data_IF_022012518247
#
_entry.id   IF_022012518247
#
_cell.length_a   1.000
_cell.length_b   1.000
_cell.length_c   1.000
_cell.angle_alpha   90.00
_cell.angle_beta   90.00
_cell.angle_gamma   90.00
#
_symmetry.space_group_name_H-M   'P 1'
#
loop_
_entity.id
_entity.type
_entity.pdbx_description
1 polymer ?
2 non-polymer ?
3 non-polymer ?
4 water ?
#
# COMPACT_ATOMS: atom_id res chain seq x y z
N UNK A 39 4.00 8.29 32.72
CA UNK A 39 3.72 7.54 33.94
C UNK A 39 3.61 6.03 33.65
N UNK A 40 2.39 5.55 33.35
CA UNK A 40 2.22 4.14 33.07
C UNK A 40 3.05 3.78 31.84
N UNK A 41 3.82 2.70 31.94
CA UNK A 41 4.66 2.35 30.82
C UNK A 41 4.04 1.24 29.97
N UNK A 42 4.69 0.99 28.84
CA UNK A 42 4.20 -0.02 27.94
C UNK A 42 4.26 -1.40 28.58
N UNK A 43 5.35 -1.67 29.30
CA UNK A 43 5.54 -2.91 30.05
C UNK A 43 4.42 -3.15 31.05
N UNK A 44 3.75 -2.09 31.48
CA UNK A 44 2.78 -2.24 32.55
C UNK A 44 1.47 -2.81 32.04
N UNK A 45 1.05 -2.37 30.87
CA UNK A 45 -0.20 -2.84 30.31
C UNK A 45 -0.05 -3.89 29.22
N UNK A 46 1.16 -4.16 28.79
CA UNK A 46 1.37 -5.12 27.73
C UNK A 46 2.51 -6.08 27.96
N UNK A 47 2.32 -7.31 27.52
CA UNK A 47 3.37 -8.31 27.53
C UNK A 47 3.93 -8.43 26.13
N UNK A 48 5.22 -8.35 26.02
CA UNK A 48 5.87 -8.36 24.72
C UNK A 48 6.15 -9.80 24.28
N UNK A 49 5.87 -10.07 23.02
CA UNK A 49 6.09 -11.39 22.44
C UNK A 49 7.02 -11.28 21.23
N UNK A 50 7.01 -12.32 20.40
CA UNK A 50 8.00 -12.48 19.35
C UNK A 50 7.99 -11.35 18.34
N UNK A 51 9.12 -11.19 17.66
CA UNK A 51 9.24 -10.22 16.58
C UNK A 51 8.30 -10.58 15.43
N UNK A 52 7.70 -9.57 14.83
CA UNK A 52 6.92 -9.77 13.63
C UNK A 52 7.48 -8.85 12.56
N UNK A 58 13.32 0.62 13.07
CA UNK A 58 12.11 0.18 13.78
C UNK A 58 12.05 -1.34 13.96
N UNK A 59 11.34 -1.78 15.01
CA UNK A 59 11.12 -3.19 15.29
C UNK A 59 9.65 -3.39 15.62
N UNK A 60 9.04 -4.44 15.05
CA UNK A 60 7.63 -4.75 15.28
C UNK A 60 7.50 -6.07 16.04
N UNK A 61 6.73 -6.07 17.13
CA UNK A 61 6.52 -7.25 17.95
C UNK A 61 5.03 -7.49 18.18
N UNK A 62 4.69 -8.75 18.46
CA UNK A 62 3.37 -9.09 18.94
C UNK A 62 3.31 -8.84 20.43
N UNK A 63 2.15 -8.42 20.93
CA UNK A 63 2.05 -8.21 22.37
C UNK A 63 0.66 -8.58 22.83
N UNK A 64 0.52 -8.72 24.14
CA UNK A 64 -0.74 -9.05 24.79
C UNK A 64 -1.15 -7.90 25.71
N UNK A 65 -2.34 -7.38 25.51
CA UNK A 65 -2.96 -6.46 26.44
C UNK A 65 -3.42 -7.22 27.68
N UNK A 66 -2.87 -6.88 28.84
CA UNK A 66 -2.98 -7.75 30.01
C UNK A 66 -4.39 -7.80 30.56
N UNK A 67 -5.13 -6.69 30.46
CA UNK A 67 -6.46 -6.66 31.08
C UNK A 67 -7.50 -7.49 30.32
N UNK A 68 -7.31 -7.67 29.00
CA UNK A 68 -8.21 -8.43 28.15
C UNK A 68 -7.67 -9.72 27.56
N UNK A 69 -6.34 -9.94 27.60
CA UNK A 69 -5.62 -10.98 26.86
C UNK A 69 -5.83 -10.93 25.34
N UNK A 70 -6.24 -9.79 24.78
CA UNK A 70 -6.28 -9.62 23.34
C UNK A 70 -4.87 -9.38 22.82
N UNK A 71 -4.65 -9.69 21.54
CA UNK A 71 -3.31 -9.52 21.01
C UNK A 71 -3.26 -8.37 20.01
N UNK A 72 -2.11 -7.71 19.95
CA UNK A 72 -1.93 -6.52 19.14
C UNK A 72 -0.53 -6.57 18.57
N UNK A 73 -0.22 -5.58 17.72
CA UNK A 73 1.12 -5.37 17.24
C UNK A 73 1.64 -4.09 17.87
N UNK A 74 2.94 -4.05 18.17
CA UNK A 74 3.60 -2.81 18.60
C UNK A 74 4.83 -2.58 17.73
N UNK A 75 4.95 -1.38 17.18
CA UNK A 75 6.14 -0.95 16.45
C UNK A 75 6.96 -0.11 17.39
N UNK A 76 8.22 -0.49 17.56
CA UNK A 76 9.10 0.08 18.56
C UNK A 76 10.15 0.90 17.83
N UNK A 77 10.18 2.21 18.06
CA UNK A 77 10.83 3.15 17.17
C UNK A 77 11.94 3.84 17.94
N UNK A 78 13.16 3.78 17.40
CA UNK A 78 14.33 4.29 18.12
C UNK A 78 14.44 5.78 17.82
N UNK A 79 14.25 6.62 18.85
CA UNK A 79 14.14 8.05 18.60
C UNK A 79 15.45 8.64 18.14
N UNK A 80 16.57 7.95 18.38
CA UNK A 80 17.85 8.44 17.88
C UNK A 80 18.02 8.19 16.39
N UNK A 81 17.33 7.16 15.86
CA UNK A 81 17.33 6.89 14.42
C UNK A 81 16.38 7.83 13.67
N UNK A 82 15.14 7.95 14.12
CA UNK A 82 14.19 8.81 13.43
C UNK A 82 13.12 9.29 14.39
N UNK A 83 12.50 10.40 14.00
CA UNK A 83 11.45 11.08 14.73
C UNK A 83 10.11 10.61 14.18
N UNK A 84 9.35 9.81 14.89
CA UNK A 84 8.09 9.33 14.29
C UNK A 84 6.90 10.21 14.60
N UNK A 85 7.09 11.53 14.68
CA UNK A 85 5.97 12.43 14.99
C UNK A 85 4.97 12.44 13.85
N UNK A 86 5.47 12.60 12.62
CA UNK A 86 4.62 12.54 11.42
C UNK A 86 3.82 11.24 11.38
N UNK A 87 4.50 10.11 11.53
CA UNK A 87 3.80 8.85 11.43
C UNK A 87 2.71 8.76 12.48
N UNK A 88 3.01 9.17 13.72
CA UNK A 88 2.01 9.04 14.77
C UNK A 88 0.87 10.03 14.54
N UNK A 89 1.18 11.27 14.10
CA UNK A 89 0.09 12.23 13.83
C UNK A 89 -0.84 11.71 12.75
N UNK A 90 -0.28 11.10 11.69
CA UNK A 90 -1.13 10.55 10.63
C UNK A 90 -1.99 9.41 11.15
N UNK A 91 -1.39 8.47 11.88
CA UNK A 91 -2.19 7.37 12.40
C UNK A 91 -3.27 7.86 13.36
N UNK A 92 -2.95 8.85 14.21
CA UNK A 92 -3.96 9.38 15.12
C UNK A 92 -5.11 10.02 14.37
N UNK A 93 -4.78 10.78 13.32
CA UNK A 93 -5.84 11.51 12.66
C UNK A 93 -6.66 10.60 11.77
N UNK A 94 -5.98 9.70 11.05
CA UNK A 94 -6.58 8.96 9.95
C UNK A 94 -6.78 7.46 10.19
N UNK A 95 -6.30 6.89 11.31
CA UNK A 95 -6.40 5.46 11.50
C UNK A 95 -7.78 4.97 11.76
N UNK A 96 -8.72 5.88 12.04
CA UNK A 96 -10.10 5.45 12.21
C UNK A 96 -10.75 5.11 10.87
N UNK A 97 -10.09 5.41 9.74
CA UNK A 97 -10.58 4.95 8.47
C UNK A 97 -10.69 3.43 8.51
N UNK A 98 -11.80 2.85 8.05
CA UNK A 98 -11.93 1.37 8.10
C UNK A 98 -10.82 0.59 7.42
N UNK A 99 -10.17 1.13 6.41
CA UNK A 99 -9.15 0.40 5.67
C UNK A 99 -7.73 0.90 5.94
N UNK A 100 -7.54 1.75 6.96
CA UNK A 100 -6.20 2.15 7.38
C UNK A 100 -5.93 1.42 8.68
N UNK A 101 -4.69 0.96 8.89
CA UNK A 101 -4.35 0.25 10.13
C UNK A 101 -4.71 1.09 11.35
N UNK A 102 -5.40 0.51 12.33
CA UNK A 102 -5.99 1.31 13.40
C UNK A 102 -5.01 1.40 14.59
N UNK A 103 -4.78 2.61 15.07
CA UNK A 103 -3.88 2.83 16.20
C UNK A 103 -4.65 2.54 17.48
N UNK A 104 -4.04 1.80 18.39
CA UNK A 104 -4.66 1.39 19.65
C UNK A 104 -4.06 2.12 20.82
N UNK A 105 -2.73 2.18 20.90
CA UNK A 105 -2.09 2.81 22.05
C UNK A 105 -0.73 3.36 21.59
N UNK A 106 -0.20 4.35 22.32
CA UNK A 106 1.13 4.92 22.01
C UNK A 106 1.83 5.25 23.32
N UNK A 107 3.09 4.93 23.41
CA UNK A 107 3.88 5.29 24.57
C UNK A 107 5.22 5.83 24.14
N UNK A 108 5.81 6.67 24.97
CA UNK A 108 7.15 7.21 24.74
C UNK A 108 7.87 7.21 26.07
N UNK A 109 8.97 6.45 26.15
CA UNK A 109 9.76 6.35 27.37
C UNK A 109 10.99 7.25 27.34
N UNK A 110 11.17 8.05 26.29
CA UNK A 110 12.29 8.95 26.13
C UNK A 110 13.36 8.43 25.19
N UNK A 111 13.45 7.11 25.02
CA UNK A 111 14.33 6.42 24.09
C UNK A 111 13.56 5.97 22.85
N UNK A 112 12.53 5.18 23.07
CA UNK A 112 11.76 4.54 22.01
C UNK A 112 10.32 5.00 22.10
N UNK A 113 9.66 5.09 20.94
CA UNK A 113 8.22 5.26 20.91
C UNK A 113 7.59 3.89 20.66
N UNK A 114 6.52 3.57 21.40
CA UNK A 114 5.82 2.31 21.22
C UNK A 114 4.46 2.58 20.60
N UNK A 115 4.28 2.14 19.36
CA UNK A 115 3.05 2.37 18.61
C UNK A 115 2.28 1.06 18.56
N UNK A 116 1.17 0.97 19.29
CA UNK A 116 0.39 -0.26 19.35
C UNK A 116 -0.76 -0.15 18.37
N UNK A 117 -0.92 -1.17 17.52
CA UNK A 117 -1.94 -1.19 16.49
C UNK A 117 -2.63 -2.54 16.44
N UNK A 118 -3.72 -2.61 15.68
CA UNK A 118 -4.30 -3.93 15.44
C UNK A 118 -3.24 -4.82 14.77
N UNK A 119 -3.32 -6.11 15.11
CA UNK A 119 -2.41 -7.13 14.61
C UNK A 119 -3.02 -7.74 13.34
N UNK A 120 -2.29 -7.69 12.24
CA UNK A 120 -2.81 -8.23 10.99
C UNK A 120 -2.65 -9.76 11.05
N UNK A 121 -3.76 -10.47 11.05
CA UNK A 121 -3.73 -11.91 11.07
C UNK A 121 -3.99 -12.57 9.73
N UNK A 122 -4.24 -11.81 8.66
CA UNK A 122 -4.58 -12.46 7.38
C UNK A 122 -3.46 -12.41 6.34
N UNK A 123 -2.31 -11.89 6.69
CA UNK A 123 -1.16 -11.93 5.79
C UNK A 123 -1.25 -10.82 4.76
N UNK A 124 -0.24 -10.79 3.87
CA UNK A 124 -0.20 -9.80 2.80
C UNK A 124 -1.28 -10.10 1.75
N UNK A 125 -1.88 -9.06 1.24
CA UNK A 125 -2.96 -9.20 0.32
C UNK A 125 -2.57 -9.95 -0.91
N UNK A 126 -1.44 -9.61 -1.47
CA UNK A 126 -1.06 -10.23 -2.70
C UNK A 126 -0.74 -11.71 -2.47
N UNK A 127 -0.09 -12.05 -1.35
CA UNK A 127 0.13 -13.45 -1.02
C UNK A 127 -1.15 -14.25 -0.97
N UNK A 128 -2.24 -13.67 -0.46
CA UNK A 128 -3.46 -14.47 -0.42
C UNK A 128 -4.07 -14.58 -1.81
N UNK A 129 -4.11 -13.46 -2.53
CA UNK A 129 -4.76 -13.39 -3.84
C UNK A 129 -4.01 -14.24 -4.87
N UNK A 130 -2.68 -14.25 -4.87
CA UNK A 130 -1.94 -15.05 -5.86
C UNK A 130 -2.09 -16.55 -5.64
N UNK A 131 -2.47 -16.95 -4.43
CA UNK A 131 -2.66 -18.38 -4.17
C UNK A 131 -4.10 -18.82 -4.39
N UNK A 132 -5.01 -17.93 -4.78
CA UNK A 132 -6.40 -18.31 -5.09
C UNK A 132 -6.54 -18.62 -6.57
N UNK A 133 -6.84 -19.89 -6.92
CA UNK A 133 -6.96 -20.26 -8.33
C UNK A 133 -8.18 -19.66 -8.98
N UNK A 134 -9.24 -19.43 -8.21
CA UNK A 134 -10.53 -19.04 -8.77
C UNK A 134 -10.77 -17.52 -8.71
N UNK A 135 -9.74 -16.76 -8.44
CA UNK A 135 -9.84 -15.32 -8.39
C UNK A 135 -10.19 -14.76 -9.78
N UNK A 136 -11.00 -13.69 -9.82
CA UNK A 136 -11.56 -13.15 -11.07
C UNK A 136 -11.37 -11.64 -11.14
N UNK A 137 -11.57 -11.04 -12.33
CA UNK A 137 -11.45 -9.58 -12.43
C UNK A 137 -12.46 -8.90 -11.54
N UNK A 138 -13.64 -9.48 -11.37
CA UNK A 138 -14.62 -8.84 -10.51
C UNK A 138 -14.08 -8.71 -9.09
N UNK A 139 -13.43 -9.75 -8.58
CA UNK A 139 -12.82 -9.65 -7.27
C UNK A 139 -11.62 -8.71 -7.26
N UNK A 140 -10.83 -8.68 -8.34
CA UNK A 140 -9.71 -7.75 -8.41
C UNK A 140 -10.21 -6.30 -8.33
N UNK A 141 -11.35 -6.03 -8.96
CA UNK A 141 -11.91 -4.68 -8.98
C UNK A 141 -12.44 -4.30 -7.60
N UNK A 142 -13.14 -5.20 -6.92
CA UNK A 142 -13.55 -4.88 -5.55
C UNK A 142 -12.35 -4.57 -4.66
N UNK A 143 -11.27 -5.34 -4.77
CA UNK A 143 -10.05 -5.06 -4.00
C UNK A 143 -9.43 -3.70 -4.37
N UNK A 144 -9.21 -3.45 -5.65
CA UNK A 144 -8.62 -2.16 -6.00
C UNK A 144 -9.53 -1.00 -5.61
N UNK A 145 -10.84 -1.19 -5.73
CA UNK A 145 -11.76 -0.12 -5.31
C UNK A 145 -11.53 0.25 -3.85
N UNK A 146 -11.57 -0.75 -2.96
CA UNK A 146 -11.41 -0.50 -1.52
C UNK A 146 -10.10 0.20 -1.24
N UNK A 147 -9.04 -0.25 -1.88
CA UNK A 147 -7.74 0.36 -1.65
C UNK A 147 -7.68 1.76 -2.21
N UNK A 148 -8.14 1.94 -3.45
CA UNK A 148 -7.99 3.26 -4.05
C UNK A 148 -8.89 4.30 -3.38
N UNK A 149 -10.05 3.89 -2.92
CA UNK A 149 -10.92 4.80 -2.18
C UNK A 149 -10.22 5.31 -0.92
N UNK A 150 -9.38 4.46 -0.32
CA UNK A 150 -8.63 4.85 0.86
C UNK A 150 -7.53 5.84 0.49
N UNK A 151 -6.84 5.57 -0.61
CA UNK A 151 -5.77 6.46 -1.09
C UNK A 151 -6.36 7.78 -1.52
N UNK A 152 -7.55 7.76 -2.14
CA UNK A 152 -8.18 9.02 -2.57
C UNK A 152 -8.44 9.91 -1.36
N UNK A 153 -8.92 9.31 -0.27
CA UNK A 153 -9.19 10.04 0.96
C UNK A 153 -7.91 10.64 1.54
N UNK A 154 -6.85 9.82 1.64
CA UNK A 154 -5.56 10.33 2.12
C UNK A 154 -5.06 11.51 1.29
N UNK A 155 -4.96 11.33 -0.03
CA UNK A 155 -4.42 12.41 -0.86
C UNK A 155 -5.20 13.70 -0.71
N UNK A 156 -6.52 13.59 -0.58
CA UNK A 156 -7.38 14.75 -0.42
C UNK A 156 -7.15 15.42 0.93
N UNK A 157 -6.79 14.62 1.95
CA UNK A 157 -6.46 15.20 3.25
C UNK A 157 -5.03 15.73 3.29
N UNK A 158 -4.30 15.61 2.19
CA UNK A 158 -2.92 16.07 2.14
C UNK A 158 -1.86 15.05 2.52
N UNK A 159 -2.19 13.75 2.52
CA UNK A 159 -1.29 12.70 2.97
C UNK A 159 -0.89 11.88 1.75
N UNK A 160 0.43 11.77 1.48
CA UNK A 160 0.99 10.80 0.54
C UNK A 160 1.66 9.69 1.35
N UNK A 161 1.49 8.44 0.90
CA UNK A 161 1.98 7.29 1.64
C UNK A 161 3.48 7.10 1.43
N UNK A 162 3.92 7.10 0.17
CA UNK A 162 5.30 7.08 -0.24
C UNK A 162 5.96 5.69 -0.11
N UNK A 163 5.37 4.74 0.61
CA UNK A 163 5.90 3.36 0.67
C UNK A 163 4.87 2.29 0.27
N UNK A 164 3.99 2.58 -0.67
CA UNK A 164 2.75 1.82 -0.86
C UNK A 164 2.94 0.50 -1.62
N UNK A 165 4.05 -0.17 -1.38
CA UNK A 165 4.26 -1.49 -1.97
C UNK A 165 3.27 -2.53 -1.48
N UNK A 166 3.09 -3.61 -2.29
CA UNK A 166 2.09 -4.62 -1.91
C UNK A 166 2.32 -5.20 -0.54
N UNK A 167 3.57 -5.32 -0.11
CA UNK A 167 3.69 -5.95 1.20
C UNK A 167 3.22 -5.05 2.34
N UNK A 168 2.85 -3.79 2.08
CA UNK A 168 2.30 -2.91 3.11
C UNK A 168 0.77 -2.92 3.09
N UNK A 169 0.17 -3.79 2.30
CA UNK A 169 -1.27 -3.85 2.19
C UNK A 169 -1.66 -5.25 2.63
N UNK A 170 -2.40 -5.35 3.73
CA UNK A 170 -2.58 -6.63 4.39
C UNK A 170 -4.06 -6.85 4.66
N UNK A 171 -4.39 -8.08 5.01
CA UNK A 171 -5.72 -8.45 5.51
C UNK A 171 -5.68 -8.59 7.03
N UNK A 172 -6.65 -7.96 7.73
CA UNK A 172 -6.64 -8.03 9.19
C UNK A 172 -7.06 -9.43 9.67
N UNK A 173 -7.87 -10.15 8.89
CA UNK A 173 -8.37 -11.48 9.26
C UNK A 173 -8.38 -12.35 8.01
N UNK A 174 -8.93 -13.57 8.14
CA UNK A 174 -8.94 -14.53 7.04
C UNK A 174 -10.22 -14.54 6.24
N UNK A 175 -11.14 -13.60 6.47
CA UNK A 175 -12.44 -13.60 5.80
C UNK A 175 -12.35 -13.48 4.27
N UNK A 176 -11.22 -13.05 3.73
CA UNK A 176 -11.10 -12.73 2.32
C UNK A 176 -11.90 -11.52 1.84
N UNK A 177 -12.59 -10.76 2.78
CA UNK A 177 -13.49 -9.66 2.41
C UNK A 177 -12.69 -8.38 2.17
N UNK A 178 -13.02 -7.62 1.13
CA UNK A 178 -12.36 -6.31 0.93
C UNK A 178 -12.38 -5.43 2.17
N UNK A 179 -13.42 -5.52 3.02
CA UNK A 179 -13.52 -4.70 4.23
C UNK A 179 -12.42 -5.01 5.24
N UNK A 180 -11.78 -6.15 5.09
CA UNK A 180 -10.70 -6.59 5.94
C UNK A 180 -9.36 -6.07 5.49
N UNK A 181 -9.30 -5.36 4.38
CA UNK A 181 -8.01 -4.83 3.90
C UNK A 181 -7.53 -3.70 4.80
N UNK A 182 -6.21 -3.60 5.02
CA UNK A 182 -5.66 -2.45 5.74
C UNK A 182 -4.42 -1.97 5.01
N UNK A 183 -4.33 -0.69 4.76
CA UNK A 183 -3.05 -0.09 4.40
C UNK A 183 -2.26 0.17 5.67
N UNK A 184 -1.00 -0.27 5.70
CA UNK A 184 -0.13 -0.22 6.84
C UNK A 184 1.15 0.54 6.51
N UNK A 185 2.00 0.64 7.53
CA UNK A 185 3.31 1.30 7.53
C UNK A 185 3.31 2.71 6.94
N UNK A 186 2.91 3.66 7.75
CA UNK A 186 3.01 5.07 7.38
C UNK A 186 4.34 5.72 7.79
N UNK A 187 5.38 4.94 8.09
CA UNK A 187 6.69 5.49 8.46
C UNK A 187 7.35 6.39 7.43
N UNK A 188 6.94 6.31 6.15
CA UNK A 188 7.45 7.21 5.13
C UNK A 188 6.46 8.27 4.64
N UNK A 189 5.22 8.25 5.14
CA UNK A 189 4.17 9.16 4.71
C UNK A 189 4.46 10.59 5.14
N UNK A 190 3.81 11.53 4.45
CA UNK A 190 4.01 12.95 4.70
C UNK A 190 2.69 13.70 4.56
N UNK A 191 2.41 14.56 5.53
CA UNK A 191 1.32 15.54 5.50
C UNK A 191 1.79 16.85 4.85
N UNK A 192 1.03 17.30 3.87
CA UNK A 192 1.29 18.60 3.27
C UNK A 192 1.16 19.66 4.32
N UNK A 193 2.15 20.54 4.42
CA UNK A 193 2.11 21.65 5.38
C UNK A 193 2.53 22.93 4.71
N UNK A 194 2.16 24.03 5.34
CA UNK A 194 2.60 25.35 4.94
C UNK A 194 3.95 25.66 5.60
N UNK A 195 4.53 26.82 5.23
CA UNK A 195 5.81 27.19 5.83
C UNK A 195 5.71 27.33 7.34
N UNK A 196 4.61 27.93 7.84
CA UNK A 196 4.43 28.17 9.28
C UNK A 196 4.13 26.93 10.11
N UNK A 197 4.02 25.76 9.50
CA UNK A 197 3.74 24.55 10.25
C UNK A 197 2.30 24.09 10.19
N UNK A 198 1.45 24.78 9.43
CA UNK A 198 0.01 24.62 9.46
C UNK A 198 -0.39 23.49 8.50
N UNK A 199 -1.14 22.51 8.99
CA UNK A 199 -1.57 21.42 8.13
C UNK A 199 -2.46 21.93 7.00
N UNK A 200 -2.18 21.48 5.78
CA UNK A 200 -2.88 21.93 4.61
C UNK A 200 -3.45 20.73 3.84
N UNK A 201 -4.45 21.01 3.03
CA UNK A 201 -5.07 20.05 2.13
C UNK A 201 -5.00 20.61 0.73
N UNK A 202 -4.84 19.75 -0.29
CA UNK A 202 -4.61 20.27 -1.65
C UNK A 202 -5.82 20.98 -2.25
N UNK A 203 -7.01 20.87 -1.66
CA UNK A 203 -8.15 21.58 -2.23
C UNK A 203 -8.39 22.93 -1.53
N UNK A 207 -3.27 29.53 2.07
CA UNK A 207 -2.06 30.13 2.61
C UNK A 207 -0.88 30.02 1.66
N UNK A 208 0.32 29.97 2.24
CA UNK A 208 1.54 29.83 1.45
C UNK A 208 2.18 28.47 1.72
N UNK A 209 2.27 27.66 0.66
CA UNK A 209 3.09 26.46 0.61
C UNK A 209 4.11 26.65 -0.50
N UNK A 210 5.37 26.38 -0.21
CA UNK A 210 6.41 26.54 -1.22
C UNK A 210 6.08 25.72 -2.46
N UNK A 211 6.32 26.26 -3.67
CA UNK A 211 5.95 25.52 -4.90
C UNK A 211 6.62 24.16 -5.03
N UNK A 212 7.85 24.04 -4.54
CA UNK A 212 8.54 22.76 -4.63
C UNK A 212 8.10 21.77 -3.56
N UNK A 213 7.41 22.22 -2.50
CA UNK A 213 6.70 21.29 -1.63
C UNK A 213 5.46 20.76 -2.35
N UNK A 214 4.80 21.62 -3.12
CA UNK A 214 3.60 21.20 -3.84
C UNK A 214 3.91 20.21 -4.95
N UNK A 215 4.86 20.53 -5.84
CA UNK A 215 5.14 19.59 -6.93
C UNK A 215 5.71 18.29 -6.41
N UNK A 216 6.49 18.33 -5.33
CA UNK A 216 6.99 17.10 -4.76
C UNK A 216 5.86 16.27 -4.19
N UNK A 217 4.92 16.92 -3.51
CA UNK A 217 3.69 16.23 -3.09
C UNK A 217 2.96 15.63 -4.27
N UNK A 218 2.82 16.41 -5.34
CA UNK A 218 2.22 15.86 -6.55
C UNK A 218 2.95 14.63 -7.05
N UNK A 219 4.28 14.71 -7.15
CA UNK A 219 5.09 13.56 -7.54
C UNK A 219 4.87 12.37 -6.63
N UNK A 220 4.84 12.62 -5.32
CA UNK A 220 4.66 11.53 -4.37
C UNK A 220 3.31 10.88 -4.52
N UNK A 221 2.24 11.67 -4.71
CA UNK A 221 0.91 11.08 -4.86
C UNK A 221 0.82 10.24 -6.13
N UNK A 222 1.46 10.70 -7.21
CA UNK A 222 1.51 9.89 -8.43
C UNK A 222 2.27 8.60 -8.20
N UNK A 223 3.34 8.66 -7.39
CA UNK A 223 4.11 7.43 -7.16
C UNK A 223 3.23 6.45 -6.39
N UNK A 224 2.40 6.98 -5.48
CA UNK A 224 1.43 6.10 -4.81
C UNK A 224 0.56 5.36 -5.80
N UNK A 225 0.04 6.07 -6.80
CA UNK A 225 -0.85 5.45 -7.78
C UNK A 225 -0.10 4.44 -8.64
N UNK A 226 1.16 4.74 -8.98
CA UNK A 226 1.96 3.80 -9.75
C UNK A 226 2.10 2.47 -9.02
N UNK A 227 2.30 2.50 -7.69
CA UNK A 227 2.38 1.23 -6.96
C UNK A 227 1.05 0.48 -6.95
N UNK A 228 -0.06 1.19 -6.93
CA UNK A 228 -1.34 0.48 -7.07
C UNK A 228 -1.46 -0.10 -8.46
N UNK A 229 -0.87 0.56 -9.46
CA UNK A 229 -0.77 -0.05 -10.78
C UNK A 229 0.03 -1.34 -10.78
N UNK A 230 1.18 -1.35 -10.09
CA UNK A 230 1.96 -2.58 -9.99
C UNK A 230 1.14 -3.67 -9.34
N UNK A 231 0.41 -3.31 -8.29
CA UNK A 231 -0.46 -4.26 -7.60
C UNK A 231 -1.49 -4.83 -8.55
N UNK A 232 -2.13 -3.97 -9.34
CA UNK A 232 -3.18 -4.45 -10.21
C UNK A 232 -2.62 -5.38 -11.27
N UNK A 233 -1.53 -4.99 -11.88
CA UNK A 233 -0.95 -5.80 -12.91
C UNK A 233 -0.67 -7.19 -12.38
N UNK A 234 -0.10 -7.25 -11.21
CA UNK A 234 0.30 -8.54 -10.64
C UNK A 234 -0.94 -9.35 -10.25
N UNK A 235 -1.96 -8.69 -9.67
CA UNK A 235 -3.18 -9.44 -9.36
C UNK A 235 -3.78 -10.07 -10.61
N UNK A 236 -3.72 -9.35 -11.75
CA UNK A 236 -4.41 -9.89 -12.93
C UNK A 236 -3.68 -11.08 -13.54
N UNK A 237 -2.34 -11.04 -13.61
CA UNK A 237 -1.57 -12.07 -14.32
C UNK A 237 -0.72 -12.97 -13.46
N UNK A 238 -0.55 -12.69 -12.18
CA UNK A 238 0.37 -13.52 -11.40
C UNK A 238 1.86 -13.26 -11.60
N UNK A 239 2.23 -12.22 -12.32
CA UNK A 239 3.63 -11.81 -12.42
C UNK A 239 3.74 -10.28 -12.35
N UNK A 240 4.87 -9.74 -11.97
CA UNK A 240 4.97 -8.30 -11.76
C UNK A 240 5.45 -7.64 -13.05
N UNK A 241 5.14 -6.37 -13.26
CA UNK A 241 5.40 -5.82 -14.61
C UNK A 241 6.86 -5.61 -14.96
N UNK A 242 7.71 -5.32 -13.98
CA UNK A 242 9.08 -4.92 -14.31
C UNK A 242 10.16 -5.89 -13.86
N UNK A 243 9.80 -7.01 -13.25
CA UNK A 243 10.84 -7.91 -12.78
C UNK A 243 10.31 -9.33 -12.82
N UNK A 244 11.16 -10.28 -13.22
CA UNK A 244 10.79 -11.68 -13.35
C UNK A 244 11.04 -12.50 -12.09
N UNK A 245 11.81 -11.97 -11.14
CA UNK A 245 12.26 -12.75 -10.01
C UNK A 245 13.25 -11.94 -9.19
N UNK A 246 13.66 -12.49 -8.03
CA UNK A 246 14.50 -11.71 -7.11
C UNK A 246 15.89 -11.43 -7.65
N UNK A 247 16.32 -12.17 -8.66
CA UNK A 247 17.65 -12.03 -9.24
C UNK A 247 17.74 -10.99 -10.36
N UNK A 248 16.65 -10.38 -10.81
CA UNK A 248 16.77 -9.32 -11.82
C UNK A 248 17.65 -8.17 -11.35
N UNK A 249 18.54 -7.68 -12.21
CA UNK A 249 19.44 -6.62 -11.76
C UNK A 249 18.65 -5.33 -11.53
N UNK A 250 19.11 -4.47 -10.62
CA UNK A 250 18.45 -3.17 -10.48
C UNK A 250 18.48 -2.38 -11.78
N UNK A 251 19.58 -2.46 -12.51
CA UNK A 251 19.62 -1.70 -13.75
C UNK A 251 18.57 -2.15 -14.74
N UNK A 252 18.33 -3.48 -14.87
CA UNK A 252 17.35 -3.89 -15.88
C UNK A 252 15.94 -3.56 -15.43
N UNK A 253 15.67 -3.64 -14.14
CA UNK A 253 14.35 -3.25 -13.65
C UNK A 253 14.10 -1.77 -13.93
N UNK A 254 15.07 -0.91 -13.59
CA UNK A 254 14.90 0.52 -13.82
C UNK A 254 14.86 0.84 -15.31
N UNK A 255 15.59 0.08 -16.14
CA UNK A 255 15.54 0.36 -17.58
C UNK A 255 14.13 0.08 -18.10
N UNK A 256 13.48 -0.95 -17.56
CA UNK A 256 12.10 -1.28 -17.92
C UNK A 256 11.11 -0.21 -17.43
N UNK A 257 11.20 0.14 -16.14
CA UNK A 257 10.38 1.22 -15.59
C UNK A 257 10.53 2.49 -16.43
N UNK A 258 11.77 2.91 -16.69
CA UNK A 258 12.00 4.18 -17.36
C UNK A 258 11.55 4.19 -18.80
N UNK A 259 11.54 3.02 -19.44
CA UNK A 259 11.08 2.98 -20.82
C UNK A 259 9.57 3.10 -20.93
N UNK A 260 8.85 3.05 -19.81
CA UNK A 260 7.41 3.14 -19.83
C UNK A 260 6.70 2.05 -20.59
N UNK A 261 7.32 0.90 -20.81
CA UNK A 261 6.68 -0.17 -21.54
C UNK A 261 6.64 -1.44 -20.73
N UNK A 262 5.53 -2.14 -20.89
CA UNK A 262 5.20 -3.37 -20.17
C UNK A 262 4.19 -4.11 -21.04
N UNK A 263 4.16 -5.44 -20.92
CA UNK A 263 3.32 -6.22 -21.82
C UNK A 263 1.88 -6.27 -21.33
N UNK A 264 0.96 -5.92 -22.21
CA UNK A 264 -0.47 -6.07 -21.96
C UNK A 264 -1.16 -7.06 -22.90
N UNK A 265 -0.42 -7.88 -23.64
CA UNK A 265 -1.08 -8.70 -24.64
C UNK A 265 -0.43 -10.08 -24.61
N UNK A 266 -1.21 -11.08 -25.02
CA UNK A 266 -0.69 -12.44 -25.08
C UNK A 266 -0.61 -13.15 -23.74
N UNK A 267 -0.44 -14.45 -23.81
CA UNK A 267 -0.15 -15.24 -22.64
C UNK A 267 -1.27 -15.17 -21.63
N UNK A 268 -0.88 -14.82 -20.41
CA UNK A 268 -1.80 -14.61 -19.32
C UNK A 268 -2.76 -13.46 -19.62
N UNK A 269 -2.38 -12.54 -20.49
CA UNK A 269 -3.23 -11.40 -20.80
C UNK A 269 -4.34 -11.72 -21.81
N UNK A 270 -4.32 -12.87 -22.46
CA UNK A 270 -5.36 -13.18 -23.45
C UNK A 270 -6.74 -13.28 -22.81
N UNK A 271 -6.81 -13.68 -21.55
CA UNK A 271 -8.09 -13.86 -20.90
C UNK A 271 -8.63 -12.57 -20.26
N UNK A 272 -7.87 -11.48 -20.27
CA UNK A 272 -8.16 -10.28 -19.49
C UNK A 272 -8.82 -9.24 -20.36
N UNK A 273 -9.79 -8.52 -19.78
CA UNK A 273 -10.62 -7.63 -20.55
C UNK A 273 -9.84 -6.36 -20.95
N UNK A 274 -10.34 -5.68 -21.99
CA UNK A 274 -9.72 -4.43 -22.42
C UNK A 274 -9.84 -3.35 -21.40
N UNK A 275 -10.98 -3.32 -20.71
CA UNK A 275 -11.16 -2.28 -19.70
C UNK A 275 -10.06 -2.37 -18.65
N UNK A 276 -9.70 -3.60 -18.25
CA UNK A 276 -8.65 -3.79 -17.26
C UNK A 276 -7.31 -3.32 -17.81
N UNK A 277 -7.00 -3.74 -19.03
CA UNK A 277 -5.71 -3.39 -19.60
C UNK A 277 -5.61 -1.88 -19.70
N UNK A 278 -6.70 -1.25 -20.12
CA UNK A 278 -6.70 0.20 -20.26
C UNK A 278 -6.39 0.87 -18.93
N UNK A 279 -7.04 0.42 -17.85
CA UNK A 279 -6.79 1.02 -16.54
C UNK A 279 -5.32 0.82 -16.13
N UNK A 280 -4.85 -0.41 -16.29
CA UNK A 280 -3.47 -0.72 -15.94
C UNK A 280 -2.52 0.21 -16.66
N UNK A 281 -2.73 0.37 -17.95
CA UNK A 281 -1.82 1.19 -18.74
C UNK A 281 -1.80 2.63 -18.25
N UNK A 282 -2.93 3.13 -17.77
CA UNK A 282 -3.03 4.51 -17.31
C UNK A 282 -2.55 4.71 -15.87
N UNK A 283 -2.49 3.65 -15.07
CA UNK A 283 -1.92 3.68 -13.73
C UNK A 283 -0.40 3.55 -13.75
N UNK A 284 0.16 2.83 -14.73
CA UNK A 284 1.60 2.58 -14.84
C UNK A 284 2.29 3.55 -15.78
N UNK A 285 1.54 4.52 -16.34
CA UNK A 285 2.12 5.45 -17.31
C UNK A 285 3.38 6.05 -16.73
N UNK A 286 4.46 6.07 -17.49
CA UNK A 286 5.71 6.52 -16.90
C UNK A 286 5.71 8.03 -16.57
N UNK A 287 4.88 8.82 -17.25
CA UNK A 287 4.85 10.27 -17.05
C UNK A 287 3.86 10.58 -15.92
N UNK A 288 4.32 11.03 -14.74
CA UNK A 288 3.37 11.23 -13.63
C UNK A 288 2.32 12.28 -13.94
N UNK A 289 2.59 13.16 -14.88
CA UNK A 289 1.62 14.16 -15.29
C UNK A 289 0.49 13.53 -16.09
N UNK A 290 0.73 12.38 -16.75
CA UNK A 290 -0.34 11.72 -17.49
C UNK A 290 -0.97 10.56 -16.73
N UNK A 291 -0.34 10.07 -15.66
CA UNK A 291 -0.84 8.92 -14.92
C UNK A 291 -2.16 9.28 -14.23
N UNK A 292 -3.08 8.33 -14.08
CA UNK A 292 -4.33 8.69 -13.42
C UNK A 292 -4.09 9.07 -11.96
N UNK A 293 -4.94 9.96 -11.41
CA UNK A 293 -4.99 10.18 -9.97
C UNK A 293 -5.88 9.10 -9.31
N UNK A 294 -5.90 9.06 -7.97
CA UNK A 294 -6.84 8.15 -7.31
C UNK A 294 -8.27 8.47 -7.67
N UNK A 295 -8.58 9.77 -7.79
CA UNK A 295 -9.94 10.16 -8.12
C UNK A 295 -10.33 9.65 -9.49
N UNK A 296 -9.39 9.70 -10.45
CA UNK A 296 -9.71 9.25 -11.79
C UNK A 296 -9.74 7.73 -11.85
N UNK A 297 -8.93 7.06 -11.04
CA UNK A 297 -9.04 5.59 -11.02
C UNK A 297 -10.46 5.21 -10.66
N UNK A 298 -11.05 5.93 -9.70
CA UNK A 298 -12.35 5.53 -9.20
C UNK A 298 -13.46 5.80 -10.21
N UNK A 299 -13.18 6.59 -11.25
CA UNK A 299 -14.13 6.87 -12.33
C UNK A 299 -13.89 6.02 -13.57
N UNK A 300 -12.88 5.15 -13.56
CA UNK A 300 -12.65 4.28 -14.72
C UNK A 300 -13.75 3.22 -14.76
N UNK A 301 -14.25 2.86 -15.95
CA UNK A 301 -15.36 1.90 -16.01
C UNK A 301 -15.01 0.54 -15.44
N UNK A 302 -13.72 0.16 -15.37
CA UNK A 302 -13.37 -1.10 -14.74
C UNK A 302 -13.70 -1.07 -13.25
N UNK A 303 -13.58 0.10 -12.60
CA UNK A 303 -13.99 0.23 -11.21
C UNK A 303 -15.50 0.45 -11.12
N UNK A 304 -16.03 1.35 -11.94
CA UNK A 304 -17.42 1.77 -11.81
C UNK A 304 -18.36 0.65 -12.24
N UNK A 305 -18.08 0.04 -13.40
CA UNK A 305 -18.91 -1.00 -13.99
C UNK A 305 -18.46 -2.40 -13.62
N UNK A 306 -17.87 -2.56 -12.44
CA UNK A 306 -17.41 -3.86 -11.98
C UNK A 306 -18.39 -4.99 -12.25
N UNK A 307 -19.70 -4.74 -12.12
CA UNK A 307 -20.71 -5.79 -12.25
C UNK A 307 -20.83 -6.34 -13.68
N UNK A 308 -20.16 -5.73 -14.65
CA UNK A 308 -20.06 -6.27 -15.99
C UNK A 308 -18.76 -7.02 -16.24
N UNK A 309 -17.90 -7.12 -15.24
CA UNK A 309 -16.63 -7.78 -15.43
C UNK A 309 -16.80 -9.29 -15.45
N UNK A 310 -15.98 -9.99 -16.20
CA UNK A 310 -16.06 -11.46 -16.20
C UNK A 310 -15.80 -12.00 -14.80
N UNK A 311 -16.64 -12.95 -14.39
CA UNK A 311 -16.45 -13.60 -13.11
C UNK A 311 -15.78 -14.97 -13.21
N UNK A 312 -15.40 -15.40 -14.41
CA UNK A 312 -14.63 -16.64 -14.53
C UNK A 312 -13.17 -16.42 -14.14
N UNK A 313 -12.47 -17.52 -13.89
CA UNK A 313 -11.15 -17.45 -13.29
C UNK A 313 -10.15 -16.77 -14.22
N UNK A 314 -9.28 -15.98 -13.62
CA UNK A 314 -8.12 -15.47 -14.33
C UNK A 314 -7.16 -16.60 -14.64
N UNK A 315 -6.42 -16.45 -15.73
CA UNK A 315 -5.37 -17.40 -16.10
C UNK A 315 -4.06 -16.73 -15.69
N UNK A 316 -3.39 -17.27 -14.69
CA UNK A 316 -2.26 -16.56 -14.12
C UNK A 316 -1.09 -17.49 -13.90
N UNK A 317 0.11 -16.92 -13.92
CA UNK A 317 1.24 -17.65 -13.37
C UNK A 317 0.89 -18.06 -11.94
N UNK A 318 1.31 -19.22 -11.53
CA UNK A 318 1.21 -19.53 -10.10
C UNK A 318 2.63 -19.67 -9.59
N UNK A 319 3.24 -18.58 -9.15
CA UNK A 319 4.56 -18.62 -8.50
C UNK A 319 4.59 -17.49 -7.48
N UNK A 320 3.79 -17.60 -6.41
CA UNK A 320 3.69 -16.48 -5.47
C UNK A 320 5.03 -16.15 -4.82
N UNK A 321 5.85 -17.17 -4.52
CA UNK A 321 7.13 -16.90 -3.92
C UNK A 321 8.07 -16.22 -4.90
N UNK A 322 8.04 -16.61 -6.17
CA UNK A 322 8.84 -15.86 -7.16
C UNK A 322 8.41 -14.40 -7.22
N UNK A 323 7.11 -14.15 -7.29
CA UNK A 323 6.59 -12.78 -7.27
C UNK A 323 7.09 -12.01 -6.05
N UNK A 324 7.07 -12.63 -4.89
CA UNK A 324 7.49 -11.88 -3.71
C UNK A 324 8.93 -11.40 -3.87
N UNK A 325 9.80 -12.23 -4.46
CA UNK A 325 11.17 -11.81 -4.65
C UNK A 325 11.29 -10.79 -5.77
N UNK A 326 10.44 -10.91 -6.81
CA UNK A 326 10.46 -9.92 -7.88
C UNK A 326 9.99 -8.57 -7.38
N UNK A 327 9.00 -8.56 -6.51
CA UNK A 327 8.51 -7.29 -5.97
C UNK A 327 9.59 -6.64 -5.09
N UNK A 328 10.21 -7.41 -4.17
CA UNK A 328 11.31 -6.89 -3.36
C UNK A 328 12.44 -6.32 -4.24
N UNK A 329 12.78 -7.04 -5.31
CA UNK A 329 13.80 -6.54 -6.23
C UNK A 329 13.36 -5.23 -6.87
N UNK A 330 12.07 -5.13 -7.23
CA UNK A 330 11.57 -3.92 -7.88
C UNK A 330 11.66 -2.72 -6.94
N UNK A 331 11.28 -2.91 -5.67
CA UNK A 331 11.26 -1.75 -4.77
C UNK A 331 12.65 -1.45 -4.21
N UNK A 332 13.50 -2.46 -4.09
CA UNK A 332 14.90 -2.17 -3.81
C UNK A 332 15.52 -1.29 -4.89
N UNK A 333 15.27 -1.63 -6.17
CA UNK A 333 15.81 -0.84 -7.27
C UNK A 333 15.33 0.60 -7.16
N UNK A 334 14.05 0.79 -6.83
CA UNK A 334 13.45 2.12 -6.77
C UNK A 334 14.09 3.00 -5.70
N UNK A 335 14.20 2.50 -4.48
CA UNK A 335 14.64 3.35 -3.39
C UNK A 335 16.15 3.52 -3.35
N UNK A 336 16.89 2.54 -3.85
CA UNK A 336 18.34 2.59 -3.95
C UNK A 336 19.02 2.80 -2.60
#
# INVERSE_FOLDING_TARGET
MHHHHHHHHDYDIPTTENLYFQGQTVGVHSIVQQLHRNSIQFTDGYEVKEDIGVGSYSVCKRCIHKATNMEFAVKIIDKSKRDPTEEIEILLRYGQHPNIITLKDVYDDGKYVYVVTELMKGGELLDKILRQKFFSEREASAVLFTITKTVEYLHAQGVVHRDLKPSNILYVDESGNPESIRICDFGFAKQLRAENGLLMTPCYTANFVAPEVLERQGYDAACDIWSLGVLLYTMLTGYTPFANGPDDTPEEILARIGSGKFSLSGGYWNSVSDTAKDLVSKMLHVDPHQRLTAALVLRHPWIVHWDQLPQYQLNRQDAPHLVKGAMAATYSALNRNQSPVLEPVGRSTLAQRRGIKKITSTAL
#
